data_IF_168982373760
#
_entry.id   IF_168982373760
#
_cell.length_a   1.000
_cell.length_b   1.000
_cell.length_c   1.000
_cell.angle_alpha   90.00
_cell.angle_beta   90.00
_cell.angle_gamma   90.00
#
_symmetry.space_group_name_H-M   'P 1'
#
loop_
_entity.id
_entity.type
_entity.pdbx_description
1 polymer ?
#
# COMPACT_ATOMS: atom_id res chain seq x y z
N UNK A 1 -1.74 0.09 20.24
CA UNK A 1 -1.83 0.83 19.17
C UNK A 1 -1.04 0.01 17.84
N UNK A 2 -1.42 0.15 16.83
CA UNK A 2 -1.15 -0.73 15.54
C UNK A 2 -0.86 0.56 15.07
N UNK A 3 0.56 0.21 14.65
CA UNK A 3 1.74 1.73 14.09
C UNK A 3 1.63 1.59 12.67
N UNK A 4 1.14 0.31 11.94
CA UNK A 4 1.75 -0.11 10.52
C UNK A 4 0.02 -0.49 9.90
N UNK A 5 0.04 0.27 8.79
CA UNK A 5 -1.13 0.29 8.53
C UNK A 5 -0.94 0.34 6.28
N UNK A 6 -2.16 -0.75 5.89
CA UNK A 6 -1.88 -0.98 4.49
C UNK A 6 -3.04 -0.12 3.58
N UNK A 7 -2.36 0.94 2.76
CA UNK A 7 -2.88 1.84 1.72
C UNK A 7 -3.59 0.58 0.52
N UNK A 8 -4.39 0.61 0.09
CA UNK A 8 -5.00 0.02 -1.38
C UNK A 8 -5.32 1.17 -2.32
N UNK A 9 -4.32 1.26 -3.16
CA UNK A 9 -4.23 2.68 -4.15
C UNK A 9 -4.87 2.22 -5.10
N UNK A 10 -5.76 1.25 -5.16
CA UNK A 10 -6.54 0.89 -6.15
C UNK A 10 -6.15 -0.05 -7.48
N UNK A 11 -6.45 0.14 -9.00
CA UNK A 11 -5.27 -0.39 -10.20
C UNK A 11 -4.08 0.26 -10.18
N UNK A 12 -3.08 -0.70 -10.02
CA UNK A 12 -1.98 -0.51 -10.00
C UNK A 12 -1.67 0.29 -10.96
N UNK A 13 -0.95 1.43 -11.24
CA UNK A 13 -0.82 2.69 -12.39
C UNK A 13 0.52 2.13 -12.95
N UNK A 14 1.04 2.55 -14.35
CA UNK A 14 2.31 2.22 -14.56
C UNK A 14 2.46 4.34 -14.64
N UNK A 15 3.54 4.45 -14.10
CA UNK A 15 4.11 5.66 -13.84
C UNK A 15 5.25 5.75 -15.02
N UNK A 16 5.37 6.96 -15.42
CA UNK A 16 6.60 6.94 -16.42
C UNK A 16 7.68 8.72 -15.76
N UNK A 17 8.63 7.78 -15.27
CA UNK A 17 9.03 8.75 -14.74
C UNK A 17 10.63 8.55 -15.12
N UNK A 18 11.57 9.80 -15.39
CA UNK A 18 12.63 9.74 -15.96
C UNK A 18 13.00 8.87 -17.11
N UNK A 19 12.41 8.84 -18.18
CA UNK A 19 12.05 7.86 -18.96
C UNK A 19 12.33 6.57 -19.00
N UNK A 20 11.73 6.30 -18.11
CA UNK A 20 11.56 4.66 -17.67
C UNK A 20 10.11 4.60 -16.94
N UNK A 21 8.93 3.12 -17.33
CA UNK A 21 7.99 2.75 -16.58
C UNK A 21 8.07 2.75 -15.44
N UNK A 22 7.81 2.92 -14.28
CA UNK A 22 7.37 2.18 -13.29
C UNK A 22 6.04 1.70 -12.32
N UNK A 23 6.01 0.58 -12.16
CA UNK A 23 4.57 -0.21 -12.23
C UNK A 23 4.41 0.47 -10.38
N UNK A 24 3.54 1.03 -10.01
CA UNK A 24 2.98 1.05 -8.80
C UNK A 24 1.97 0.21 -8.32
N UNK A 25 2.67 -0.78 -7.31
CA UNK A 25 2.18 -2.09 -6.77
C UNK A 25 0.47 -1.05 -5.58
N UNK A 26 -0.38 -2.11 -6.03
CA UNK A 26 -1.51 -2.09 -5.39
C UNK A 26 -1.69 -1.52 -4.00
N UNK A 27 -0.73 -2.37 -3.22
CA UNK A 27 -0.65 -2.14 -1.85
C UNK A 27 0.71 -1.57 -1.27
N UNK A 28 0.22 -0.51 -0.61
CA UNK A 28 1.54 0.14 0.20
C UNK A 28 1.58 -0.09 1.75
N UNK A 29 2.43 -0.55 2.42
CA UNK A 29 2.62 -0.47 3.70
C UNK A 29 3.04 0.94 4.60
N UNK A 30 2.22 1.54 5.19
CA UNK A 30 3.10 2.85 5.90
C UNK A 30 2.74 2.36 7.14
N UNK A 31 4.06 2.96 7.72
CA UNK A 31 4.45 3.01 9.56
C UNK A 31 4.78 4.55 9.72
N UNK A 32 3.24 4.72 10.77
CA UNK A 32 3.33 5.81 11.56
C UNK A 32 4.28 6.77 11.76
N UNK A 33 5.18 5.97 12.02
CA UNK A 33 6.79 6.77 12.97
C UNK A 33 7.29 7.20 11.91
N UNK A 34 6.94 6.41 10.56
CA UNK A 34 7.97 6.67 9.52
C UNK A 34 7.39 7.43 7.94
N UNK A 35 8.38 8.24 7.77
CA UNK A 35 7.29 9.46 6.72
C UNK A 35 7.72 8.74 5.59
N UNK A 36 7.82 7.45 5.20
CA UNK A 36 8.03 6.82 3.91
C UNK A 36 7.06 5.46 3.82
N UNK A 37 6.80 5.05 2.61
CA UNK A 37 6.03 3.71 2.60
C UNK A 37 7.84 2.92 2.69
N UNK A 38 7.62 1.69 3.22
CA UNK A 38 8.13 0.71 3.84
C UNK A 38 8.61 -0.37 2.66
N UNK A 39 7.31 -0.99 2.29
CA UNK A 39 6.92 -2.16 1.09
C UNK A 39 5.82 -1.57 0.08
N UNK A 40 5.99 -1.93 -0.82
CA UNK A 40 4.78 -2.37 -1.91
C UNK A 40 4.61 -3.57 -2.50
N UNK A 41 3.35 -4.14 -2.52
CA UNK A 41 2.85 -5.55 -3.03
C UNK A 41 1.82 -5.72 -3.97
N UNK A 42 1.10 -6.24 -4.64
CA UNK A 42 0.24 -6.66 -5.13
C UNK A 42 -0.29 -7.93 -4.66
N UNK A 43 0.40 -8.58 -3.50
CA UNK A 43 -0.42 -9.17 -2.94
C UNK A 43 -0.84 -8.71 -1.37
N UNK A 44 -2.31 -8.81 -1.55
CA UNK A 44 -1.87 -8.41 0.33
C UNK A 44 -2.40 -9.23 1.21
N UNK A 45 -2.61 -10.40 0.66
CA UNK A 45 -2.84 -11.62 1.96
C UNK A 45 -1.50 -12.18 2.14
N UNK A 46 0.20 -11.92 1.50
CA UNK A 46 1.25 -11.84 2.26
C UNK A 46 1.07 -10.20 2.78
N UNK A 47 1.14 -9.22 2.52
CA UNK A 47 1.20 -7.97 3.82
C UNK A 47 0.92 -8.53 4.79
N UNK A 48 -0.67 -8.56 4.92
CA UNK A 48 -1.48 -9.10 6.24
C UNK A 48 -1.05 -10.22 7.13
N UNK A 49 -0.32 -11.19 6.73
CA UNK A 49 0.39 -12.11 7.31
C UNK A 49 1.46 -11.65 7.50
N UNK A 50 2.65 -10.79 7.01
CA UNK A 50 3.69 -10.21 7.07
C UNK A 50 3.93 -9.83 8.41
N UNK A 51 3.20 -8.86 8.16
CA UNK A 51 2.66 -7.50 9.41
C UNK A 51 1.46 -7.96 10.57
N UNK A 52 1.05 -9.20 10.39
CA UNK A 52 -0.08 -9.79 11.52
C UNK A 52 -1.07 -8.76 11.82
N UNK A 53 -1.71 -8.46 10.23
CA UNK A 53 -2.32 -7.24 10.46
C UNK A 53 -3.81 -7.79 10.12
N UNK A 54 -5.18 -7.21 10.07
CA UNK A 54 -6.00 -7.76 9.57
C UNK A 54 -6.77 -6.89 8.81
N UNK A 55 -8.15 -6.99 8.44
CA UNK A 55 -8.51 -5.98 6.97
C UNK A 55 -9.03 -5.07 7.77
N UNK A 56 -8.95 -5.24 9.05
CA UNK A 56 -9.68 -3.47 9.53
C UNK A 56 -8.29 -2.24 9.31
N UNK A 57 -6.79 -2.81 9.13
CA UNK A 57 -5.84 -1.60 9.01
C UNK A 57 -5.36 -1.85 7.19
N UNK A 58 -6.36 -1.71 6.43
CA UNK A 58 -6.85 -1.61 5.09
C UNK A 58 -7.42 0.28 5.08
N UNK A 59 -6.37 0.78 4.50
CA UNK A 59 -7.14 2.08 3.99
C UNK A 59 -7.43 2.02 2.99
N UNK A 60 -8.85 1.74 2.46
CA UNK A 60 -9.63 2.03 1.10
C UNK A 60 -9.40 3.37 0.74
N UNK A 61 -8.99 3.85 -0.67
CA UNK A 61 -9.49 4.87 -1.32
C UNK A 61 -10.91 4.69 -1.70
N UNK A 62 -12.17 5.12 -1.19
CA UNK A 62 -13.70 5.40 -1.88
C UNK A 62 -13.43 6.83 -2.45
N UNK A 63 -13.73 6.66 -3.59
CA UNK A 63 -13.65 7.88 -4.13
C UNK A 63 -15.56 8.44 -3.52
N UNK A 64 -15.88 9.20 -2.87
CA UNK A 64 -17.08 9.67 -2.59
C UNK A 64 -17.42 10.52 -4.12
N UNK A 65 -18.33 9.51 -5.25
CA UNK A 65 -19.15 10.15 -5.81
C UNK A 65 -20.56 10.01 -5.69
#
# INVERSE_FOLDING_TARGET
MYNIWIADLGKSPEIFINGKTEVIHRYAVWKKSETRIIETSDDLDYLLKKYKLSMAHVLRYKSFL
#
